data_IF_773721886938
#
_entry.id   IF_773721886938
#
_cell.length_a   1.000
_cell.length_b   1.000
_cell.length_c   1.000
_cell.angle_alpha   90.00
_cell.angle_beta   90.00
_cell.angle_gamma   90.00
#
_symmetry.space_group_name_H-M   'P 1'
#
loop_
_entity.id
_entity.type
_entity.pdbx_description
1 polymer ?
#
# COMPACT_ATOMS: atom_id res chain seq x y z
N UNK A 1 18.94 -14.83 -1.31
CA UNK A 1 18.09 -13.52 -1.27
C UNK A 1 16.64 -14.75 -0.54
N UNK A 2 16.42 -14.00 0.71
CA UNK A 2 15.41 -14.79 1.30
C UNK A 2 14.33 -15.02 0.62
N UNK A 3 13.49 -16.43 1.03
CA UNK A 3 12.52 -16.73 0.15
C UNK A 3 10.75 -16.24 0.26
N UNK A 4 11.26 -15.07 0.62
CA UNK A 4 9.31 -14.21 1.10
C UNK A 4 8.83 -14.18 0.11
N UNK A 5 8.97 -13.77 -1.32
CA UNK A 5 8.09 -13.64 -2.36
C UNK A 5 8.23 -14.76 -3.69
N UNK A 6 7.25 -14.86 -4.39
CA UNK A 6 7.70 -15.91 -5.50
C UNK A 6 8.10 -14.73 -6.41
N UNK A 7 8.45 -15.54 -7.88
CA UNK A 7 8.95 -14.89 -8.81
C UNK A 7 8.23 -13.46 -9.38
N UNK A 8 7.22 -13.74 -9.28
CA UNK A 8 6.46 -11.90 -9.60
C UNK A 8 6.66 -10.87 -8.38
N UNK A 9 7.26 -10.78 -7.48
CA UNK A 9 7.35 -10.11 -5.79
C UNK A 9 6.50 -10.56 -5.36
N UNK A 10 4.98 -11.13 -5.70
CA UNK A 10 4.04 -11.38 -4.33
C UNK A 10 4.50 -11.85 -3.34
N UNK A 11 4.08 -12.10 -2.09
CA UNK A 11 3.98 -12.59 -1.00
C UNK A 11 3.79 -14.10 -0.59
N UNK A 12 4.35 -14.95 -0.30
CA UNK A 12 4.40 -16.46 -0.58
C UNK A 12 3.86 -16.73 1.07
N UNK A 13 2.84 -17.03 1.87
CA UNK A 13 2.54 -17.98 2.89
C UNK A 13 3.95 -18.52 3.36
N UNK A 14 3.92 -18.24 4.72
CA UNK A 14 5.51 -18.34 5.16
C UNK A 14 4.82 -19.39 6.82
N UNK A 15 5.34 -20.45 6.14
CA UNK A 15 4.98 -20.83 8.36
C UNK A 15 5.59 -20.33 9.42
N UNK A 16 4.60 -20.38 10.31
CA UNK A 16 5.03 -19.45 11.84
C UNK A 16 6.54 -19.19 11.94
N UNK A 17 6.80 -20.49 12.23
CA UNK A 17 8.02 -20.99 13.10
C UNK A 17 9.34 -21.36 11.95
N UNK A 18 10.46 -21.10 12.30
CA UNK A 18 11.64 -21.72 11.84
C UNK A 18 11.96 -22.82 11.90
N UNK A 19 11.55 -23.30 13.11
CA UNK A 19 11.44 -24.95 13.03
C UNK A 19 10.85 -25.69 12.21
N UNK A 20 9.35 -24.68 11.47
CA UNK A 20 8.96 -25.77 10.58
C UNK A 20 9.00 -25.29 9.15
N UNK A 21 9.49 -24.33 8.63
CA UNK A 21 9.95 -23.50 7.54
C UNK A 21 11.34 -23.28 6.80
N UNK A 22 11.69 -23.23 8.14
CA UNK A 22 13.27 -23.01 7.89
C UNK A 22 13.53 -21.36 7.33
N UNK A 23 14.24 -21.07 6.84
CA UNK A 23 14.37 -19.89 6.04
C UNK A 23 13.00 -19.19 5.15
N UNK A 24 12.35 -19.63 4.97
CA UNK A 24 10.93 -19.99 4.51
C UNK A 24 10.00 -19.62 5.80
N UNK A 25 10.25 -19.01 6.40
CA UNK A 25 9.46 -18.70 8.10
C UNK A 25 9.49 -17.15 8.16
N UNK A 26 8.24 -16.67 9.05
CA UNK A 26 8.16 -15.58 9.70
C UNK A 26 9.24 -14.70 10.81
N UNK A 27 9.40 -16.16 11.56
CA UNK A 27 10.55 -15.90 12.15
C UNK A 27 11.73 -15.38 11.29
N UNK A 28 11.96 -15.90 9.95
CA UNK A 28 13.44 -15.98 9.47
C UNK A 28 13.15 -14.68 9.09
N UNK A 29 12.28 -14.33 8.37
CA UNK A 29 11.86 -12.95 8.31
C UNK A 29 12.07 -11.83 8.74
N UNK A 30 10.80 -11.79 10.54
CA UNK A 30 11.04 -10.85 11.36
C UNK A 30 13.15 -11.04 11.43
N UNK A 31 13.71 -11.88 11.42
CA UNK A 31 15.21 -11.81 11.85
C UNK A 31 16.19 -11.00 11.07
N UNK A 32 15.57 -11.42 9.78
CA UNK A 32 15.98 -11.01 8.64
C UNK A 32 16.08 -9.02 8.39
N UNK A 33 15.16 -8.53 9.08
CA UNK A 33 14.31 -7.46 9.50
C UNK A 33 15.07 -6.55 10.83
N UNK A 34 15.01 -7.19 11.63
CA UNK A 34 15.07 -6.78 13.18
C UNK A 34 16.05 -7.86 13.80
N UNK A 35 16.64 -7.62 14.98
CA UNK A 35 17.51 -8.18 15.75
C UNK A 35 16.58 -7.95 16.95
N UNK A 36 15.76 -6.68 17.29
CA UNK A 36 15.55 -6.25 18.63
C UNK A 36 14.02 -6.82 18.65
N UNK A 37 13.57 -7.02 17.92
CA UNK A 37 11.95 -7.05 18.19
C UNK A 37 11.48 -9.04 17.78
N UNK A 38 10.94 -9.21 18.86
CA UNK A 38 10.98 -11.33 19.01
C UNK A 38 9.63 -11.43 17.60
N UNK A 39 9.55 -11.75 16.90
CA UNK A 39 8.92 -12.53 15.49
C UNK A 39 7.59 -12.47 16.42
N UNK A 40 7.19 -13.33 17.53
CA UNK A 40 5.56 -13.33 18.23
C UNK A 40 5.00 -12.32 18.29
N UNK A 41 5.90 -11.58 19.11
CA UNK A 41 5.17 -9.81 19.09
C UNK A 41 4.88 -9.10 17.90
N UNK A 42 5.78 -8.97 16.53
CA UNK A 42 5.55 -8.88 15.50
C UNK A 42 3.82 -9.21 14.81
N UNK A 43 4.01 -11.01 14.73
CA UNK A 43 2.88 -11.50 14.34
C UNK A 43 1.42 -11.68 15.23
N UNK A 44 1.77 -10.84 16.16
CA UNK A 44 0.49 -11.07 17.61
C UNK A 44 0.05 -9.36 17.05
N UNK A 45 0.45 -8.72 16.81
CA UNK A 45 0.44 -7.07 16.75
C UNK A 45 -0.44 -7.31 15.10
N UNK A 46 0.38 -8.22 13.73
CA UNK A 46 -0.06 -7.68 12.61
C UNK A 46 -1.47 -8.70 12.73
N UNK A 47 -1.48 -9.80 13.25
CA UNK A 47 -2.98 -10.64 13.65
C UNK A 47 -3.50 -9.36 14.08
N UNK A 48 -3.65 -8.60 15.26
CA UNK A 48 -4.67 -7.73 15.78
C UNK A 48 -5.19 -6.74 14.70
N UNK A 49 -3.62 -6.11 14.21
CA UNK A 49 -4.40 -5.18 13.00
C UNK A 49 -5.01 -5.57 11.46
N UNK A 50 -4.91 -6.93 11.49
CA UNK A 50 -5.70 -7.81 9.92
C UNK A 50 -4.42 -7.35 9.22
N UNK A 51 -2.99 -7.03 9.22
CA UNK A 51 -1.99 -6.93 8.38
C UNK A 51 -1.56 -8.71 7.74
N UNK A 52 -1.74 -9.11 8.34
CA UNK A 52 -1.59 -10.96 8.23
C UNK A 52 -3.14 -11.51 8.74
N UNK A 53 -3.03 -12.63 8.95
CA UNK A 53 -3.73 -13.68 8.78
C UNK A 53 -3.22 -15.49 9.11
N UNK A 54 -3.16 -16.31 10.42
CA UNK A 54 -2.80 -17.40 10.08
C UNK A 54 -4.01 -18.68 10.15
N UNK A 55 -3.85 -19.26 8.78
CA UNK A 55 -4.64 -20.50 8.46
C UNK A 55 -4.18 -21.38 9.77
N UNK A 56 -4.88 -22.25 9.13
CA UNK A 56 -5.64 -24.05 9.82
C UNK A 56 -4.22 -24.87 9.85
N UNK A 57 -3.26 -24.27 8.80
CA UNK A 57 -1.54 -25.24 8.68
C UNK A 57 -0.70 -24.44 9.34
N UNK A 58 -0.88 -23.33 10.06
CA UNK A 58 -0.13 -22.35 11.09
C UNK A 58 1.23 -22.07 9.85
N UNK A 59 0.53 -21.89 8.65
CA UNK A 59 1.25 -20.39 7.83
C UNK A 59 0.48 -18.92 7.85
N UNK A 60 1.44 -17.72 7.87
CA UNK A 60 1.49 -16.74 8.21
C UNK A 60 1.05 -16.22 6.34
N UNK A 61 -0.01 -15.64 6.06
CA UNK A 61 -0.16 -15.08 5.21
C UNK A 61 -0.40 -13.15 5.31
N UNK A 62 0.45 -12.52 3.98
CA UNK A 62 0.33 -11.04 3.86
C UNK A 62 -1.24 -10.90 3.83
N UNK A 63 -2.08 -9.95 3.94
CA UNK A 63 -3.12 -9.11 3.69
C UNK A 63 -2.79 -8.25 3.10
N UNK A 64 -1.75 -8.30 1.09
CA UNK A 64 -1.69 -7.26 0.44
C UNK A 64 -2.43 -6.08 0.27
N UNK A 65 -3.57 -6.04 1.25
CA UNK A 65 -4.38 -4.55 0.92
C UNK A 65 -4.39 -4.03 2.51
N UNK A 66 -3.27 -4.26 2.77
CA UNK A 66 -2.60 -3.92 4.45
C UNK A 66 -2.84 -2.13 3.88
N UNK A 67 -2.37 -1.35 3.04
CA UNK A 67 -2.02 -0.42 2.95
C UNK A 67 -3.78 0.83 3.13
N UNK A 68 -4.72 0.55 3.56
CA UNK A 68 -5.98 0.52 4.35
C UNK A 68 -5.65 0.32 5.70
N UNK A 69 -5.80 1.22 6.50
CA UNK A 69 -5.69 1.64 8.45
C UNK A 69 -6.78 -0.05 8.52
N UNK A 70 -6.90 -0.55 8.99
CA UNK A 70 -7.77 -1.40 9.72
C UNK A 70 -8.44 -1.50 11.19
N UNK A 71 -7.35 -0.39 12.36
CA UNK A 71 -7.61 0.01 13.27
C UNK A 71 -8.72 0.72 13.39
N UNK A 72 -8.97 1.05 14.96
CA UNK A 72 -10.85 1.71 14.93
C UNK A 72 -10.84 3.62 14.28
N UNK A 73 -11.68 3.86 14.05
CA UNK A 73 -12.30 5.17 13.67
C UNK A 73 -11.27 5.89 13.80
N UNK A 74 -10.14 6.31 14.47
CA UNK A 74 -9.30 7.54 15.06
C UNK A 74 -8.55 7.09 13.79
N UNK A 75 -7.69 5.75 14.07
CA UNK A 75 -6.78 5.33 13.08
C UNK A 75 -6.95 6.13 11.18
N UNK A 76 -8.28 5.11 11.15
CA UNK A 76 -8.70 5.49 10.09
C UNK A 76 -8.99 7.09 9.70
N UNK A 77 -9.74 8.15 10.32
CA UNK A 77 -9.70 9.27 10.25
C UNK A 77 -8.29 9.81 10.21
N UNK A 78 -7.31 9.60 10.87
CA UNK A 78 -5.76 10.12 10.67
C UNK A 78 -5.46 9.76 9.11
N UNK A 79 -5.74 8.49 8.98
CA UNK A 79 -4.97 8.38 7.85
C UNK A 79 -6.02 8.88 6.18
N UNK A 80 -7.15 8.81 6.42
CA UNK A 80 -8.22 9.82 5.68
C UNK A 80 -7.74 10.82 5.32
N UNK A 81 -7.61 12.08 6.93
CA UNK A 81 -7.41 13.25 6.78
C UNK A 81 -6.02 13.64 6.31
N UNK A 82 -4.85 12.49 6.22
CA UNK A 82 -3.44 12.51 5.51
C UNK A 82 -3.78 12.70 4.06
N UNK A 83 -4.54 11.83 3.60
CA UNK A 83 -4.45 11.78 2.23
C UNK A 83 -5.37 12.99 1.38
N UNK A 84 -6.27 13.36 2.30
CA UNK A 84 -7.03 13.93 1.54
C UNK A 84 -6.65 15.47 1.60
N UNK A 85 -5.81 15.72 2.74
CA UNK A 85 -4.92 17.17 3.17
C UNK A 85 -3.78 17.49 1.62
N UNK A 86 -3.67 16.14 1.60
CA UNK A 86 -2.54 16.37 0.73
C UNK A 86 -3.03 16.25 -1.02
N UNK A 87 -3.49 15.49 -1.34
CA UNK A 87 -4.22 15.71 -2.37
C UNK A 87 -4.97 17.16 -2.62
N UNK A 88 -5.34 17.44 -1.79
CA UNK A 88 -6.12 18.99 -1.86
C UNK A 88 -5.17 20.14 -1.97
N UNK A 89 -3.85 19.87 -1.19
CA UNK A 89 -2.77 20.88 -1.55
C UNK A 89 -2.50 21.03 -3.04
N UNK A 90 -1.97 19.91 -3.35
CA UNK A 90 -1.43 19.55 -4.35
C UNK A 90 -2.17 20.27 -5.71
N UNK A 91 -3.70 19.73 -5.60
CA UNK A 91 -4.70 19.99 -6.48
C UNK A 91 -4.71 21.41 -6.39
N UNK A 92 -5.09 22.10 -5.00
CA UNK A 92 -5.12 23.75 -5.02
C UNK A 92 -3.39 24.54 -5.50
N UNK A 93 -2.67 24.10 -5.10
CA UNK A 93 -1.32 24.70 -5.91
C UNK A 93 -1.21 24.84 -7.45
N UNK A 94 -1.97 23.52 -7.76
CA UNK A 94 -2.23 23.46 -9.38
C UNK A 94 -2.95 24.31 -9.93
N UNK A 95 -4.43 24.91 -9.03
CA UNK A 95 -4.86 25.89 -9.70
C UNK A 95 -4.35 27.39 -9.40
N UNK A 96 -3.71 27.28 -8.75
CA UNK A 96 -3.37 28.76 -7.84
C UNK A 96 -1.99 29.28 -7.92
N UNK A 97 -1.14 28.37 -8.42
CA UNK A 97 0.74 28.92 -8.78
C UNK A 97 1.01 28.78 -9.88
N UNK A 98 1.99 29.90 -10.54
CA UNK A 98 2.57 29.58 -11.50
C UNK A 98 3.63 29.03 -11.23
N UNK A 99 3.87 28.32 -10.25
CA UNK A 99 5.11 26.91 -10.04
C UNK A 99 4.87 25.80 -11.27
N UNK A 100 5.83 25.03 -10.72
CA UNK A 100 5.97 23.81 -11.79
C UNK A 100 4.99 22.85 -10.80
N UNK A 101 3.74 22.18 -11.68
CA UNK A 101 2.63 21.79 -11.39
C UNK A 101 3.28 20.22 -10.69
N UNK A 102 2.01 19.80 -9.08
CA UNK A 102 2.74 18.54 -8.77
C UNK A 102 1.65 17.40 -9.46
N UNK A 103 2.52 16.27 -9.70
CA UNK A 103 1.60 15.84 -10.54
C UNK A 103 0.41 14.74 -10.08
N UNK A 104 -0.77 15.10 -10.77
CA UNK A 104 -1.88 15.39 -10.19
C UNK A 104 -3.05 14.77 -11.55
N UNK A 105 -2.86 14.10 -11.78
CA UNK A 105 -3.42 13.18 -13.27
C UNK A 105 -4.59 11.60 -12.72
N UNK A 106 -6.15 11.74 -13.75
CA UNK A 106 -6.84 11.06 -13.68
C UNK A 106 -7.23 10.72 -14.75
N UNK A 107 -8.06 9.09 -14.98
CA UNK A 107 -9.03 9.06 -16.60
C UNK A 107 -10.12 8.98 -15.59
N UNK A 108 -10.92 9.43 -16.18
CA UNK A 108 -12.50 9.69 -16.41
C UNK A 108 -13.03 9.02 -17.32
N UNK A 109 -14.23 8.02 -17.09
CA UNK A 109 -15.30 7.13 -17.85
C UNK A 109 -16.60 7.27 -17.55
N UNK A 110 -17.35 7.49 -17.82
CA UNK A 110 -19.04 7.25 -17.61
C UNK A 110 -19.93 5.97 -18.11
N UNK A 111 -19.38 5.70 -19.28
CA UNK A 111 -20.31 4.48 -19.94
C UNK A 111 -19.99 3.17 -19.70
N UNK A 112 -18.53 2.59 -18.81
CA UNK A 112 -18.56 1.52 -18.29
C UNK A 112 -19.60 0.28 -17.48
N UNK A 113 -19.53 -0.79 -18.18
CA UNK A 113 -20.16 -1.61 -17.62
C UNK A 113 -20.27 -2.25 -16.38
N UNK A 114 -20.40 -2.69 -15.64
CA UNK A 114 -19.85 -3.42 -14.11
C UNK A 114 -18.95 -4.65 -14.61
N UNK A 115 -18.72 -5.38 -15.99
CA UNK A 115 -17.95 -5.90 -15.92
C UNK A 115 -16.98 -5.56 -15.99
N UNK A 116 -16.69 -4.18 -16.88
CA UNK A 116 -15.64 -3.51 -17.24
C UNK A 116 -15.11 -3.20 -16.25
N UNK A 117 -15.91 -2.47 -14.70
CA UNK A 117 -15.44 -1.79 -14.05
C UNK A 117 -14.62 -2.57 -12.74
N UNK A 118 -14.73 -4.41 -12.56
CA UNK A 118 -14.42 -4.96 -11.86
C UNK A 118 -12.62 -5.62 -12.56
N UNK A 119 -12.91 -5.55 -13.53
CA UNK A 119 -11.53 -5.56 -14.66
C UNK A 119 -11.00 -4.62 -14.38
N UNK A 120 -10.94 -3.44 -14.14
CA UNK A 120 -10.75 -2.35 -13.80
C UNK A 120 -9.56 -1.98 -12.37
N UNK A 121 -10.91 -2.53 -11.77
CA UNK A 121 -10.43 -2.60 -10.48
C UNK A 121 -9.58 -3.39 -10.09
N UNK A 122 -9.47 -4.88 -10.47
CA UNK A 122 -8.42 -5.78 -10.38
C UNK A 122 -7.39 -5.66 -10.70
N UNK A 123 -6.94 -5.12 -12.03
CA UNK A 123 -6.08 -4.27 -12.49
C UNK A 123 -4.98 -3.22 -11.68
N UNK A 124 -6.24 -2.06 -11.34
CA UNK A 124 -5.38 -1.00 -10.67
C UNK A 124 -5.12 -1.30 -9.56
N UNK A 125 -6.13 -2.84 -8.71
CA UNK A 125 -5.34 -3.37 -7.32
C UNK A 125 -4.31 -3.87 -7.33
N UNK A 126 -3.80 -4.42 -8.78
CA UNK A 126 -2.57 -5.08 -9.40
C UNK A 126 -1.37 -4.07 -9.45
N UNK A 127 -1.42 -3.46 -10.21
CA UNK A 127 -0.54 -2.55 -11.00
C UNK A 127 -0.13 -1.51 -10.09
N UNK A 128 -1.08 -0.78 -9.02
CA UNK A 128 -1.10 0.05 -8.30
C UNK A 128 -0.17 -0.44 -6.72
N UNK A 129 -0.74 -1.49 -6.65
CA UNK A 129 0.60 -2.32 -5.76
C UNK A 129 1.80 -2.35 -5.76
N UNK A 130 2.28 -2.51 -6.73
CA UNK A 130 3.18 -2.96 -7.34
C UNK A 130 4.15 -1.89 -7.76
N UNK A 131 3.46 -0.78 -8.13
CA UNK A 131 4.27 0.62 -7.67
C UNK A 131 4.42 1.45 -6.81
N UNK A 132 3.11 1.34 -5.68
CA UNK A 132 3.59 1.50 -4.03
C UNK A 132 4.66 1.21 -3.69
N UNK A 133 4.90 -0.28 -3.48
CA UNK A 133 5.90 -1.13 -3.17
C UNK A 133 6.97 -0.71 -3.65
N UNK A 134 7.01 -0.28 -4.99
CA UNK A 134 8.34 -0.56 -5.92
C UNK A 134 9.32 1.33 -5.00
N UNK A 135 8.07 2.30 -5.21
CA UNK A 135 8.38 3.39 -4.36
C UNK A 135 8.62 3.80 -2.98
N UNK A 136 8.23 2.98 -2.34
CA UNK A 136 8.16 3.05 -0.67
C UNK A 136 9.74 2.02 -0.33
N UNK A 137 10.13 1.04 -0.91
CA UNK A 137 11.35 0.70 -1.02
C UNK A 137 12.34 1.77 -1.92
N UNK A 138 12.24 2.51 -2.65
CA UNK A 138 13.13 3.32 -3.12
C UNK A 138 13.05 4.73 -2.33
N UNK A 139 12.44 5.37 -1.32
CA UNK A 139 12.34 6.13 -0.51
C UNK A 139 12.60 6.01 0.87
N UNK A 140 12.61 4.50 1.02
CA UNK A 140 13.21 3.90 2.47
C UNK A 140 14.93 4.18 2.14
N UNK A 141 15.00 3.53 1.11
CA UNK A 141 16.73 3.73 0.53
C UNK A 141 17.25 5.28 0.68
N UNK A 142 16.60 6.18 -0.18
CA UNK A 142 16.96 7.47 -0.05
C UNK A 142 17.10 8.18 1.17
N UNK A 143 15.75 7.63 2.34
CA UNK A 143 15.55 8.43 3.42
C UNK A 143 17.21 7.89 4.44
N UNK A 144 17.57 6.73 4.12
CA UNK A 144 19.11 6.22 4.68
C UNK A 144 19.98 6.95 4.14
N UNK A 145 20.24 7.00 2.79
CA UNK A 145 21.06 7.66 2.19
C UNK A 145 21.49 9.18 2.49
N UNK A 146 20.05 9.72 2.68
CA UNK A 146 19.92 11.21 2.78
C UNK A 146 20.41 11.54 4.35
N UNK A 147 20.81 10.32 5.33
CA UNK A 147 20.66 10.72 6.75
C UNK A 147 21.45 11.61 7.31
N UNK A 148 22.51 11.83 6.76
CA UNK A 148 23.88 12.86 7.21
C UNK A 148 23.85 13.66 6.03
N UNK A 149 22.81 13.74 5.35
CA UNK A 149 22.67 15.14 4.16
C UNK A 149 22.26 16.53 5.34
N UNK A 150 22.74 17.67 5.24
CA UNK A 150 22.27 19.14 5.92
C UNK A 150 20.72 19.64 4.74
N UNK A 151 20.55 18.93 3.54
CA UNK A 151 19.78 19.46 2.53
C UNK A 151 18.43 19.24 3.52
N UNK A 152 17.73 20.70 3.38
CA UNK A 152 16.12 20.56 3.82
C UNK A 152 15.01 19.31 3.10
N UNK A 153 14.84 18.81 3.96
CA UNK A 153 14.10 17.20 4.19
C UNK A 153 12.56 18.13 3.51
N UNK A 154 12.67 16.45 2.94
CA UNK A 154 11.14 16.47 2.04
C UNK A 154 10.50 15.97 2.24
N UNK A 155 9.09 16.09 2.27
CA UNK A 155 7.81 15.18 2.24
C UNK A 155 7.33 14.49 1.76
N UNK A 156 6.83 13.42 0.77
CA UNK A 156 6.36 13.42 -0.22
C UNK A 156 4.95 12.38 0.33
N UNK A 157 4.03 12.15 -0.72
CA UNK A 157 3.03 11.17 -0.57
C UNK A 157 2.36 11.05 -2.30
N UNK A 158 2.40 9.64 -2.11
CA UNK A 158 1.99 9.22 -3.32
C UNK A 158 0.97 8.22 -2.88
N UNK A 159 -0.67 8.42 -3.02
CA UNK A 159 -1.83 7.67 -3.03
C UNK A 159 -2.34 7.15 -4.71
N UNK A 160 -2.67 6.08 -4.55
CA UNK A 160 -3.69 5.75 -6.05
C UNK A 160 -5.24 5.38 -5.13
N UNK A 161 -6.42 5.57 -5.61
CA UNK A 161 -7.73 5.26 -4.98
C UNK A 161 -8.15 4.76 -6.90
N UNK A 162 -9.38 4.08 -6.24
CA UNK A 162 -9.98 3.47 -7.67
C UNK A 162 -11.37 3.85 -7.23
N UNK A 163 -12.37 4.99 -7.74
CA UNK A 163 -13.91 5.14 -7.47
C UNK A 163 -14.56 5.07 -8.46
N UNK A 164 -15.86 4.31 -8.38
CA UNK A 164 -16.44 4.20 -8.70
C UNK A 164 -18.11 4.27 -8.42
N UNK A 165 -19.65 4.62 -9.38
CA UNK A 165 -20.66 4.76 -8.83
C UNK A 165 -21.43 4.69 -10.01
N UNK A 166 -22.53 4.10 -9.88
CA UNK A 166 -23.72 4.03 -10.87
C UNK A 166 -23.48 5.02 -11.58
N UNK A 167 -23.26 5.49 -13.02
CA UNK A 167 -23.98 6.38 -13.28
C UNK A 167 -25.45 6.87 -13.63
N UNK A 168 -25.97 7.61 -13.70
CA UNK A 168 -27.25 7.72 -13.50
C UNK A 168 -27.29 7.74 -15.26
N UNK A 169 -27.99 6.84 -16.03
CA UNK A 169 -28.01 7.04 -17.70
C UNK A 169 -28.22 8.36 -18.47
N UNK A 170 -27.05 8.65 -18.62
CA UNK A 170 -27.38 9.91 -19.58
C UNK A 170 -28.60 10.00 -20.39
N UNK A 171 -28.82 10.91 -20.37
CA UNK A 171 -29.74 10.89 -21.52
C UNK A 171 -29.57 11.58 -22.43
N UNK A 172 -29.53 10.87 -23.52
CA UNK A 172 -29.02 10.19 -24.81
C UNK A 172 -30.03 10.95 -25.75
N UNK A 173 -30.40 12.28 -25.54
CA UNK A 173 -30.91 12.69 -26.16
C UNK A 173 -31.09 14.50 -25.83
N UNK A 174 -30.72 15.48 -26.17
CA UNK A 174 -31.23 16.13 -27.50
C UNK A 174 -30.19 16.95 -28.50
#
# INVERSE_FOLDING_TARGET
QPPFCNADGEPVPLARLASAGGDASFESLVACVSKDIRARVVLDEWLRIGVAILDDQDLVHLCVNAFIPRGGFDEKAAYFAHNVHDHACAAVHNLTSDGPAFFERSVHYDALTPASVVQLREQTSRKGMELLLALNQQAADFERSDATSEEQRQRITVGLFFYTEASEESEAGS
#
